data_IF_333609854058
#
_entry.id   IF_333609854058
#
_cell.length_a   1.000
_cell.length_b   1.000
_cell.length_c   1.000
_cell.angle_alpha   90.00
_cell.angle_beta   90.00
_cell.angle_gamma   90.00
#
_symmetry.space_group_name_H-M   'P 1'
#
loop_
_entity.id
_entity.type
_entity.pdbx_description
1 polymer ?
#
# COMPACT_ATOMS: atom_id res chain seq x y z
N UNK A 1 8.75 22.82 8.28
CA UNK A 1 7.72 22.28 7.93
C UNK A 1 6.65 23.58 8.19
N UNK A 2 5.93 23.89 9.47
CA UNK A 2 4.91 24.43 9.69
C UNK A 2 5.59 26.19 9.79
N UNK A 3 6.49 26.39 9.78
CA UNK A 3 7.26 27.33 9.96
C UNK A 3 7.54 27.64 8.70
N UNK A 4 7.33 27.22 7.82
CA UNK A 4 7.47 27.22 6.05
C UNK A 4 6.41 27.59 5.49
N UNK A 5 4.97 27.99 5.95
CA UNK A 5 3.51 28.02 5.50
C UNK A 5 3.17 26.67 4.90
N UNK A 6 3.45 25.41 5.45
CA UNK A 6 2.91 24.04 5.37
C UNK A 6 1.75 23.90 6.24
N UNK A 7 0.66 23.87 6.02
CA UNK A 7 -0.40 22.90 7.10
C UNK A 7 -0.05 21.31 7.28
N UNK A 8 0.53 21.05 8.81
CA UNK A 8 1.11 19.89 9.20
C UNK A 8 0.23 19.18 9.90
N UNK A 9 -0.46 18.14 9.50
CA UNK A 9 -1.13 17.26 10.29
C UNK A 9 -0.49 15.87 10.91
N UNK A 10 -0.96 15.96 11.49
CA UNK A 10 -0.31 14.57 12.68
C UNK A 10 -1.40 13.23 12.45
N UNK A 11 -1.22 12.18 11.91
CA UNK A 11 -2.50 11.36 11.69
C UNK A 11 -1.60 10.56 12.72
N UNK A 12 -3.55 10.45 13.52
CA UNK A 12 -3.60 9.64 14.85
C UNK A 12 -2.83 7.86 14.82
N UNK A 13 -3.27 7.48 13.25
CA UNK A 13 -2.90 5.85 12.92
C UNK A 13 -2.03 6.07 11.47
N UNK A 14 -2.55 5.84 10.04
CA UNK A 14 -1.86 5.92 9.42
C UNK A 14 -2.11 6.54 8.51
N UNK A 15 -0.78 7.24 7.99
CA UNK A 15 -0.73 8.69 7.02
C UNK A 15 -2.14 8.28 5.95
N UNK A 16 -1.70 7.13 5.56
CA UNK A 16 -2.75 6.68 4.07
C UNK A 16 -3.83 6.98 4.16
N UNK A 17 -4.63 6.54 4.98
CA UNK A 17 -5.85 6.39 5.37
C UNK A 17 -6.41 8.43 5.11
N UNK A 18 -5.18 9.20 6.50
CA UNK A 18 -5.50 10.19 6.61
C UNK A 18 -5.69 11.31 5.41
N UNK A 19 -4.41 10.86 4.11
CA UNK A 19 -4.53 11.64 3.17
C UNK A 19 -5.68 11.39 2.16
N UNK A 20 -6.17 9.76 2.44
CA UNK A 20 -7.38 9.37 1.23
C UNK A 20 -8.23 10.22 1.83
N UNK A 21 -9.02 10.11 2.93
CA UNK A 21 -10.26 10.60 3.23
C UNK A 21 -10.69 11.81 2.99
N UNK A 22 -9.71 12.94 3.20
CA UNK A 22 -10.19 14.46 2.98
C UNK A 22 -10.15 14.54 1.18
N UNK A 23 -8.74 13.26 0.51
CA UNK A 23 -8.40 13.85 -0.92
C UNK A 23 -9.97 14.17 -1.82
N UNK A 24 -9.52 15.22 -2.72
CA UNK A 24 -10.58 15.78 -3.80
C UNK A 24 -9.94 15.16 -4.93
N UNK A 25 -10.81 14.86 -5.85
CA UNK A 25 -9.97 14.47 -7.40
C UNK A 25 -8.86 15.29 -7.93
N UNK A 26 -8.90 16.40 -7.84
CA UNK A 26 -8.22 17.45 -8.44
C UNK A 26 -7.16 17.17 -7.38
N UNK A 27 -6.88 17.02 -6.16
CA UNK A 27 -5.82 16.88 -5.54
C UNK A 27 -4.54 15.98 -6.24
N UNK A 28 -3.40 16.14 -5.81
CA UNK A 28 -2.17 15.43 -6.34
C UNK A 28 -1.61 14.45 -4.98
N UNK A 29 -1.76 13.67 -4.46
CA UNK A 29 -0.79 12.81 -3.55
C UNK A 29 0.26 12.63 -4.33
N UNK A 30 1.13 12.78 -3.07
CA UNK A 30 2.46 12.71 -3.22
C UNK A 30 3.20 11.38 -2.44
N UNK A 31 3.58 10.35 -2.97
CA UNK A 31 3.51 9.15 -1.44
C UNK A 31 4.69 7.84 -3.03
N UNK A 32 5.29 7.73 -1.94
CA UNK A 32 5.97 6.25 -2.69
C UNK A 32 5.47 5.07 -2.07
N UNK A 33 4.33 5.02 -1.52
CA UNK A 33 3.57 4.06 -1.40
C UNK A 33 2.47 3.77 -2.39
N UNK A 34 2.05 2.46 -2.41
CA UNK A 34 1.59 1.38 -3.60
C UNK A 34 -0.05 1.24 -3.04
N UNK A 35 0.03 1.52 -1.64
CA UNK A 35 -1.49 1.30 -1.17
C UNK A 35 -2.50 2.83 -1.58
N UNK A 36 -1.51 4.14 -1.96
CA UNK A 36 -2.55 4.96 -2.71
C UNK A 36 -3.01 4.49 -3.47
N UNK A 37 -2.82 3.48 -4.66
CA UNK A 37 -3.64 3.65 -5.71
C UNK A 37 -4.78 2.59 -5.47
N UNK A 38 -5.23 1.92 -4.62
CA UNK A 38 -6.49 1.37 -4.22
C UNK A 38 -7.38 2.27 -3.40
N UNK A 39 -7.02 2.95 -2.59
CA UNK A 39 -8.46 4.16 -2.71
C UNK A 39 -9.17 5.12 -3.37
N UNK A 40 -10.69 5.06 -3.40
CA UNK A 40 -11.15 5.35 -4.14
C UNK A 40 -11.09 6.99 -4.79
N UNK A 41 -10.57 7.73 -3.62
CA UNK A 41 -10.84 9.02 -3.53
C UNK A 41 -9.20 9.53 -4.33
N UNK A 42 -8.49 9.37 -4.58
CA UNK A 42 -7.37 9.15 -5.44
C UNK A 42 -6.92 8.82 -6.15
N UNK A 43 -7.25 10.26 -7.10
CA UNK A 43 -7.22 10.25 -9.19
C UNK A 43 -5.71 10.29 -9.23
N UNK A 44 -5.03 11.24 -8.49
CA UNK A 44 -3.66 11.51 -9.27
C UNK A 44 -2.54 11.16 -8.05
N UNK A 45 -1.71 10.05 -8.50
CA UNK A 45 -0.69 10.14 -7.25
C UNK A 45 0.88 10.35 -8.04
N UNK A 46 1.80 10.78 -7.84
CA UNK A 46 3.03 11.16 -7.81
C UNK A 46 3.88 10.79 -6.94
N UNK A 47 4.66 10.01 -7.65
CA UNK A 47 5.59 8.32 -6.70
C UNK A 47 6.71 8.82 -7.13
N UNK A 48 7.87 9.66 -5.87
CA UNK A 48 9.36 10.22 -5.99
C UNK A 48 9.88 8.93 -6.29
N UNK A 49 11.10 9.11 -7.27
CA UNK A 49 12.05 8.23 -7.37
C UNK A 49 13.48 8.62 -7.31
N UNK A 50 14.30 8.04 -7.70
CA UNK A 50 15.47 8.19 -7.51
C UNK A 50 16.29 9.40 -8.04
N UNK A 51 17.31 10.41 -7.66
CA UNK A 51 17.50 11.16 -9.04
C UNK A 51 16.90 12.51 -9.09
N UNK A 52 15.59 12.96 -7.90
CA UNK A 52 15.03 13.78 -7.73
C UNK A 52 13.54 14.00 -9.03
N UNK A 53 13.47 12.52 -9.55
CA UNK A 53 12.74 12.53 -10.64
C UNK A 53 11.29 11.64 -10.28
N UNK A 54 9.88 12.14 -10.89
CA UNK A 54 8.37 11.50 -10.36
C UNK A 54 7.96 10.75 -10.93
N UNK A 55 7.93 9.79 -10.94
CA UNK A 55 6.44 9.09 -11.74
C UNK A 55 5.24 9.52 -11.42
N UNK A 56 4.19 10.11 -12.31
CA UNK A 56 2.99 10.54 -12.52
C UNK A 56 2.25 9.42 -13.15
N UNK A 57 1.11 9.33 -12.06
CA UNK A 57 0.18 8.20 -12.64
C UNK A 57 -1.29 9.21 -12.29
N UNK A 58 -1.99 9.26 -13.71
CA UNK A 58 -3.46 9.47 -13.83
C UNK A 58 -3.92 8.13 -13.30
N UNK A 59 -4.72 7.74 -12.46
CA UNK A 59 -5.48 6.66 -11.45
C UNK A 59 -6.12 5.98 -12.60
N UNK A 60 -7.54 6.73 -13.19
CA UNK A 60 -8.51 6.33 -14.28
C UNK A 60 -7.56 6.29 -15.69
N UNK A 61 -6.70 6.74 -16.10
CA UNK A 61 -5.76 6.17 -17.02
C UNK A 61 -4.94 4.96 -16.83
N UNK A 62 -4.55 4.81 -15.74
CA UNK A 62 -4.19 3.25 -15.46
C UNK A 62 -4.85 2.05 -15.58
N UNK A 63 -6.37 2.70 -14.91
CA UNK A 63 -7.26 1.68 -15.01
C UNK A 63 -7.96 1.09 -16.44
N UNK A 64 -7.95 2.14 -17.22
CA UNK A 64 -8.17 1.77 -18.49
C UNK A 64 -7.32 1.23 -19.10
N UNK A 65 -5.89 1.19 -18.73
CA UNK A 65 -4.78 0.59 -19.73
C UNK A 65 -4.72 -0.71 -18.84
N UNK A 66 -5.34 -0.76 -17.68
CA UNK A 66 -4.88 -2.76 -17.00
C UNK A 66 -6.39 -3.17 -17.31
N UNK A 67 -7.59 -2.42 -17.97
CA UNK A 67 -8.94 -2.99 -18.33
C UNK A 67 -9.08 -3.76 -16.89
N UNK A 68 -9.48 -2.61 -16.13
CA UNK A 68 -10.03 -3.39 -14.79
C UNK A 68 -10.52 -2.02 -14.06
N UNK A 69 -11.45 -1.52 -13.22
CA UNK A 69 -12.46 -1.24 -12.38
C UNK A 69 -11.56 -1.09 -11.13
N UNK A 70 -11.94 0.13 -10.12
CA UNK A 70 -11.34 0.50 -9.46
C UNK A 70 -11.40 -0.12 -7.77
N UNK A 71 -12.82 -1.05 -7.77
CA UNK A 71 -13.15 -2.30 -7.10
C UNK A 71 -12.14 -3.15 -7.65
N UNK A 72 -12.17 -3.66 -8.49
CA UNK A 72 -10.77 -5.13 -8.49
C UNK A 72 -9.47 -4.66 -8.39
N UNK A 73 -8.80 -3.46 -8.50
CA UNK A 73 -8.03 -2.62 -8.38
C UNK A 73 -7.58 -2.59 -6.44
N UNK A 74 -9.02 -2.50 -6.01
CA UNK A 74 -8.78 -2.53 -4.44
C UNK A 74 -9.06 -3.78 -3.56
N UNK A 75 -9.50 -4.86 -4.85
CA UNK A 75 -9.45 -6.29 -4.29
C UNK A 75 -7.86 -6.76 -4.52
N UNK A 76 -7.78 -6.63 -5.77
CA UNK A 76 -6.28 -7.08 -5.84
C UNK A 76 -5.51 -6.56 -5.01
N UNK A 77 -5.18 -5.39 -4.26
CA UNK A 77 -4.37 -4.63 -3.17
C UNK A 77 -4.31 -5.60 -2.15
N UNK A 78 -6.02 -5.97 -1.68
CA UNK A 78 -6.42 -6.44 -0.61
C UNK A 78 -6.31 -8.40 -0.84
N UNK A 79 -5.62 -8.47 -1.92
CA UNK A 79 -5.51 -10.72 -1.59
C UNK A 79 -4.05 -10.70 -1.80
N UNK A 80 -3.07 -9.67 -2.74
CA UNK A 80 -1.84 -9.61 -2.63
C UNK A 80 -1.16 -9.56 -1.36
N UNK A 81 0.20 -9.54 -1.55
CA UNK A 81 0.59 -9.15 -0.24
C UNK A 81 0.76 -7.84 0.10
N UNK A 82 0.27 -7.19 1.32
CA UNK A 82 -0.17 -6.09 1.97
C UNK A 82 1.04 -5.62 3.34
N UNK A 83 0.33 -5.23 4.29
CA UNK A 83 0.91 -4.75 5.22
C UNK A 83 -0.38 -5.62 6.58
N UNK A 84 -1.25 -5.92 6.04
CA UNK A 84 -1.81 -6.10 6.91
C UNK A 84 -1.95 -7.81 6.98
N UNK A 85 -1.86 -8.37 5.68
CA UNK A 85 -2.10 -9.68 5.14
C UNK A 85 -1.00 -9.92 4.24
N UNK A 86 -0.75 -11.75 4.82
CA UNK A 86 0.31 -11.97 3.59
C UNK A 86 -0.25 -12.67 2.16
N UNK A 87 0.21 -12.71 1.33
CA UNK A 87 -0.44 -13.12 -0.10
C UNK A 87 -0.31 -14.72 0.29
N UNK A 88 -1.75 -15.52 -0.30
CA UNK A 88 -1.93 -16.89 -0.40
C UNK A 88 -0.35 -17.29 -1.51
N UNK A 89 0.17 -18.65 -0.77
CA UNK A 89 1.20 -19.34 -1.27
C UNK A 89 1.03 -19.64 -2.67
N UNK A 90 2.50 -18.71 -3.17
CA UNK A 90 2.80 -19.13 -4.73
C UNK A 90 1.49 -18.52 -6.15
N UNK A 91 0.94 -17.29 -5.24
CA UNK A 91 -0.02 -16.68 -5.84
C UNK A 91 0.98 -14.81 -6.03
N UNK A 92 1.45 -14.83 -6.75
CA UNK A 92 1.89 -13.87 -7.30
C UNK A 92 1.14 -12.18 -7.73
N UNK A 93 1.51 -11.28 -7.49
CA UNK A 93 0.42 -10.07 -7.88
C UNK A 93 -0.24 -10.47 -9.19
N UNK A 94 0.60 -10.52 -10.21
CA UNK A 94 0.31 -11.05 -12.16
C UNK A 94 -0.41 -12.22 -11.87
N UNK A 95 -0.22 -13.59 -11.25
CA UNK A 95 -1.53 -14.37 -10.88
C UNK A 95 -3.07 -13.62 -10.57
N UNK A 96 -3.11 -13.16 -9.62
CA UNK A 96 -3.88 -12.39 -8.57
C UNK A 96 -4.79 -11.70 -9.73
N UNK A 97 -3.85 -10.70 -10.32
CA UNK A 97 -4.67 -9.36 -10.85
C UNK A 97 -5.15 -10.65 -12.56
N UNK A 98 -4.37 -11.57 -12.90
CA UNK A 98 -5.22 -12.66 -13.82
C UNK A 98 -6.61 -13.41 -13.28
N UNK A 99 -6.69 -13.73 -12.56
CA UNK A 99 -7.98 -14.09 -12.07
C UNK A 99 -8.92 -12.63 -11.55
N UNK A 100 -8.65 -11.75 -11.09
CA UNK A 100 -9.73 -10.79 -10.34
C UNK A 100 -9.90 -9.70 -11.47
N UNK A 101 -9.23 -10.17 -12.71
CA UNK A 101 -10.14 -9.09 -13.58
C UNK A 101 -10.73 -9.12 -14.84
N UNK A 102 -11.00 -11.08 -13.94
CA UNK A 102 -12.62 -11.84 -14.73
C UNK A 102 -13.49 -12.32 -13.81
N UNK A 103 -13.24 -11.66 -12.87
CA UNK A 103 -14.41 -11.30 -11.54
C UNK A 103 -15.07 -10.11 -11.53
N UNK A 104 -16.38 -9.92 -12.07
CA UNK A 104 -17.28 -8.25 -12.40
C UNK A 104 -17.58 -8.75 -10.66
N UNK A 105 -17.94 -6.99 -10.73
CA UNK A 105 -18.57 -6.62 -8.95
C UNK A 105 -17.73 -5.26 -8.44
N UNK A 106 -19.23 -4.67 -8.12
CA UNK A 106 -18.66 -3.66 -7.70
C UNK A 106 -18.18 -3.11 -6.13
N UNK A 107 -18.21 -4.13 -5.64
CA UNK A 107 -17.94 -4.29 -4.10
C UNK A 107 -16.62 -4.89 -3.89
N UNK A 108 -15.25 -4.77 -3.44
CA UNK A 108 -14.14 -5.57 -3.32
C UNK A 108 -14.66 -6.61 -2.17
N UNK A 109 -15.29 -6.42 -1.35
CA UNK A 109 -15.48 -7.71 -0.74
C UNK A 109 -16.33 -8.51 -1.00
N UNK A 110 -17.12 -8.44 -2.03
CA UNK A 110 -18.05 -10.10 -3.13
C UNK A 110 -16.59 -10.56 -3.98
N UNK A 111 -16.06 -9.48 -4.52
CA UNK A 111 -14.74 -9.82 -5.56
C UNK A 111 -13.96 -10.62 -4.41
N UNK A 112 -13.25 -10.70 -3.76
CA UNK A 112 -12.71 -11.27 -2.53
C UNK A 112 -13.07 -12.26 -2.77
N UNK A 113 -14.48 -12.41 -2.15
CA UNK A 113 -15.12 -13.55 -1.67
C UNK A 113 -14.96 -14.87 -3.21
N UNK A 114 -15.43 -14.30 -4.05
CA UNK A 114 -15.24 -14.74 -5.56
C UNK A 114 -14.25 -15.07 -5.71
N UNK A 115 -12.68 -14.26 -5.45
CA UNK A 115 -11.66 -14.81 -5.53
C UNK A 115 -10.90 -15.86 -4.49
N UNK A 116 -11.75 -16.32 -3.71
CA UNK A 116 -11.75 -17.32 -2.85
C UNK A 116 -12.19 -18.78 -3.41
N UNK A 117 -13.19 -18.66 -3.85
CA UNK A 117 -14.21 -19.52 -4.52
C UNK A 117 -13.19 -20.00 -5.91
N UNK A 118 -12.48 -19.48 -6.43
CA UNK A 118 -11.59 -19.90 -7.51
C UNK A 118 -10.82 -21.42 -7.03
N UNK A 119 -10.99 -22.55 -8.00
CA UNK A 119 -10.54 -23.56 -7.94
C UNK A 119 -8.90 -23.51 -8.01
N UNK A 120 -8.29 -22.64 -8.32
CA UNK A 120 -7.06 -22.33 -8.60
C UNK A 120 -6.30 -21.36 -7.23
N UNK A 121 -7.04 -20.94 -6.60
CA UNK A 121 -7.08 -19.98 -5.58
C UNK A 121 -7.39 -21.41 -3.77
N UNK A 122 -8.49 -21.82 -4.10
CA UNK A 122 -9.05 -22.86 -3.23
C UNK A 122 -7.81 -24.03 -3.03
N UNK A 123 -7.11 -24.43 -3.98
CA UNK A 123 -6.08 -25.52 -4.02
C UNK A 123 -4.97 -25.17 -3.43
N UNK A 124 -4.69 -23.58 -3.00
CA UNK A 124 -3.12 -23.28 -2.49
C UNK A 124 -3.82 -22.37 -1.12
N UNK A 125 -5.11 -22.01 -0.79
CA UNK A 125 -5.49 -21.54 0.82
C UNK A 125 -5.35 -22.41 1.47
N UNK A 126 -4.59 -23.01 1.75
CA UNK A 126 -4.73 -24.23 3.09
C UNK A 126 -4.48 -23.57 4.24
N UNK A 127 -4.12 -22.51 4.39
CA UNK A 127 -4.50 -21.90 5.89
C UNK A 127 -5.84 -20.98 6.25
N UNK A 128 -6.79 -20.88 5.18
CA UNK A 128 -8.04 -20.56 4.64
C UNK A 128 -8.13 -18.74 5.26
N UNK A 129 -6.91 -18.31 4.79
CA UNK A 129 -6.83 -16.85 4.20
C UNK A 129 -8.24 -15.93 4.14
N UNK A 130 -8.63 -15.06 5.01
CA UNK A 130 -9.83 -14.87 4.55
C UNK A 130 -9.87 -13.02 4.54
N UNK A 131 -8.83 -12.38 5.05
CA UNK A 131 -8.10 -10.54 4.31
C UNK A 131 -9.24 -9.71 4.91
N UNK A 132 -9.58 -10.36 6.27
CA UNK A 132 -10.81 -9.51 6.83
C UNK A 132 -9.99 -8.12 6.92
N UNK A 133 -8.73 -7.64 7.89
CA UNK A 133 -7.84 -6.92 8.19
C UNK A 133 -7.55 -6.12 7.15
N UNK A 134 -7.15 -6.28 6.09
CA UNK A 134 -6.93 -5.89 4.44
C UNK A 134 -8.67 -5.11 4.32
N UNK A 135 -9.92 -5.77 4.34
CA UNK A 135 -10.83 -5.21 3.95
C UNK A 135 -11.52 -4.27 4.63
N UNK A 136 -11.11 -4.31 5.73
CA UNK A 136 -11.41 -3.20 6.93
C UNK A 136 -11.00 -2.07 6.47
N UNK A 137 -9.19 -2.23 6.51
CA UNK A 137 -8.50 -0.98 5.82
C UNK A 137 -8.80 -0.47 4.79
N UNK A 138 -8.40 -1.22 3.50
CA UNK A 138 -8.76 -0.60 2.41
C UNK A 138 -10.28 -0.08 1.77
N UNK A 139 -11.42 -0.92 2.32
CA UNK A 139 -12.47 -1.02 2.25
C UNK A 139 -13.35 -0.02 3.15
N UNK A 140 -13.13 -0.26 4.06
CA UNK A 140 -14.04 0.63 5.42
C UNK A 140 -13.42 2.07 6.52
N UNK A 141 -12.19 2.14 5.73
CA UNK A 141 -10.53 3.16 6.24
C UNK A 141 -11.08 3.08 7.29
N UNK A 142 -11.10 1.83 8.08
CA UNK A 142 -10.88 1.58 9.43
C UNK A 142 -9.91 0.94 9.89
N UNK A 143 -8.87 1.80 10.63
CA UNK A 143 -7.83 1.82 10.94
C UNK A 143 -7.59 1.13 12.40
N UNK A 144 -7.10 0.09 12.57
CA UNK A 144 -7.17 -0.60 13.73
C UNK A 144 -5.68 0.30 14.54
N UNK A 145 -5.64 0.15 15.56
CA UNK A 145 -4.25 0.40 15.87
C UNK A 145 -3.67 -1.25 15.86
N UNK A 146 -2.43 -1.47 15.11
CA UNK A 146 -1.34 -2.30 14.98
C UNK A 146 -0.67 -2.77 16.46
N UNK A 147 -1.52 -3.35 17.31
CA UNK A 147 -1.06 -3.38 18.75
C UNK A 147 -0.05 -4.83 18.41
N UNK A 148 1.16 -3.74 18.65
CA UNK A 148 2.53 -4.32 18.02
C UNK A 148 2.58 -4.99 19.31
N UNK A 149 1.78 -6.47 18.88
CA UNK A 149 2.80 -7.79 19.62
C UNK A 149 3.92 -7.88 19.60
N UNK A 150 4.85 -7.43 19.06
CA UNK A 150 6.74 -7.34 19.69
C UNK A 150 6.71 -6.88 20.95
N UNK A 151 7.33 -7.42 21.91
CA UNK A 151 7.66 -7.66 22.70
C UNK A 151 8.85 -6.15 22.73
N UNK A 152 8.75 -5.26 23.66
CA UNK A 152 9.52 -3.88 23.59
C UNK A 152 11.35 -4.23 23.27
N UNK A 153 11.85 -5.82 23.40
CA UNK A 153 12.75 -5.77 22.77
C UNK A 153 13.54 -6.25 21.46
N UNK A 154 12.00 -5.74 20.66
CA UNK A 154 12.04 -6.46 18.85
C UNK A 154 11.69 -5.06 18.31
N UNK A 155 10.95 -4.00 19.07
CA UNK A 155 10.81 -2.50 18.61
C UNK A 155 12.48 -2.02 18.82
N UNK A 156 13.20 -1.95 19.68
CA UNK A 156 14.39 -1.86 20.53
C UNK A 156 15.62 -2.38 19.16
N UNK A 157 15.58 -3.64 18.77
CA UNK A 157 16.66 -3.79 18.25
C UNK A 157 16.13 -3.51 16.47
N UNK A 158 14.94 -3.36 15.80
CA UNK A 158 14.50 -2.35 15.00
C UNK A 158 15.24 -1.42 14.50
N UNK A 159 15.35 -0.39 15.78
CA UNK A 159 15.14 0.94 15.92
C UNK A 159 16.70 0.71 15.88
N UNK A 160 17.76 -0.20 16.75
CA UNK A 160 19.08 -0.04 16.70
C UNK A 160 19.49 -0.05 15.60
N UNK A 161 18.72 -1.21 14.66
CA UNK A 161 19.48 -1.98 13.24
C UNK A 161 19.17 -0.85 12.34
N UNK A 162 18.09 0.12 12.02
CA UNK A 162 18.18 1.35 11.77
C UNK A 162 18.89 2.58 12.06
N UNK A 163 18.70 2.79 13.22
CA UNK A 163 20.66 3.92 13.17
C UNK A 163 21.71 3.10 12.75
N UNK A 164 22.16 2.19 12.93
CA UNK A 164 23.18 1.62 12.63
C UNK A 164 23.47 1.95 11.40
N UNK A 165 22.15 1.86 10.49
CA UNK A 165 22.28 1.82 8.88
C UNK A 165 22.10 3.36 8.49
N UNK A 166 21.84 4.12 9.05
CA UNK A 166 21.20 5.36 8.90
C UNK A 166 23.01 5.95 9.07
N UNK A 167 23.67 5.56 10.39
CA UNK A 167 24.89 6.56 10.51
C UNK A 167 25.30 5.71 9.30
N UNK A 168 26.37 4.53 8.82
CA UNK A 168 26.91 4.01 7.84
C UNK A 168 26.95 4.87 6.55
N UNK A 169 25.18 5.33 6.31
CA UNK A 169 24.70 5.63 4.93
C UNK A 169 25.51 7.20 4.79
N UNK A 170 25.49 8.02 6.28
CA UNK A 170 26.18 9.34 6.70
C UNK A 170 27.37 9.27 6.40
N UNK A 171 28.00 8.24 7.16
CA UNK A 171 29.73 7.95 6.78
C UNK A 171 30.03 8.07 5.23
N UNK A 172 29.23 6.94 4.67
CA UNK A 172 29.58 7.08 2.79
C UNK A 172 29.26 8.30 2.45
N UNK A 173 28.40 9.18 2.82
CA UNK A 173 28.13 10.32 2.01
C UNK A 173 29.09 11.50 2.68
N UNK A 174 29.47 11.33 3.29
CA UNK A 174 30.67 12.18 3.73
C UNK A 174 31.95 11.81 3.41
N UNK A 175 32.13 10.20 3.15
CA UNK A 175 33.42 9.62 2.58
C UNK A 175 33.46 10.34 0.54
N UNK A 176 31.97 10.17 0.27
CA UNK A 176 31.82 10.58 -0.96
C UNK A 176 32.33 12.05 -1.35
N UNK A 177 32.12 12.60 0.04
CA UNK A 177 32.31 14.29 -0.28
C UNK A 177 33.73 14.83 -0.53
N UNK A 178 34.41 13.76 0.21
CA UNK A 178 36.01 14.27 0.65
C UNK A 178 36.68 13.56 -0.99
N UNK A 179 36.07 12.96 -1.88
CA UNK A 179 36.72 12.47 -3.05
C UNK A 179 36.34 12.92 -4.56
N UNK A 180 35.59 14.14 -4.16
CA UNK A 180 35.57 15.42 -5.14
C UNK A 180 36.26 16.62 -4.61
#
# INVERSE_FOLDING_TARGET
>A
MRGKGWTVIEASKEADVAIAVPAQADDIVISADSDMLAYETIKTLWRPVSGGQVLVYSIPALLQSLGITRTQLTALAVVSRNDYNRNIASLGPATNYGIIKDIPGTDPRAIGSAYLLEDRVRSKNKDMEKFHNALSVFVDRQQTKVVDSGSQSDIQVRYERLSARFDDVCAKHKESKKSQ
#
